data_IF_318684067695
#
_entry.id   IF_318684067695
#
_cell.length_a   1.000
_cell.length_b   1.000
_cell.length_c   1.000
_cell.angle_alpha   90.00
_cell.angle_beta   90.00
_cell.angle_gamma   90.00
#
_symmetry.space_group_name_H-M   'P 1'
#
loop_
_entity.id
_entity.type
_entity.pdbx_description
1 polymer ?
#
# COMPACT_ATOMS: atom_id res chain seq x y z
N UNK A 1 -8.28 28.66 -28.94
CA UNK A 1 -8.66 28.11 -27.34
C UNK A 1 -8.02 26.88 -27.16
N UNK A 2 -6.75 27.50 -27.09
CA UNK A 2 -5.86 26.38 -26.21
C UNK A 2 -4.52 26.96 -25.35
N UNK A 3 -5.14 27.63 -24.32
CA UNK A 3 -3.90 28.38 -23.11
C UNK A 3 -4.27 27.40 -21.89
N UNK A 4 -3.23 26.45 -21.46
CA UNK A 4 -3.13 26.21 -20.63
C UNK A 4 -1.16 26.68 -20.74
N UNK A 5 -0.68 27.71 -19.77
CA UNK A 5 0.76 27.61 -19.93
C UNK A 5 0.66 27.86 -18.13
N UNK A 6 2.21 27.24 -17.52
CA UNK A 6 2.79 27.31 -16.35
C UNK A 6 1.64 26.76 -15.69
N UNK A 7 2.91 25.82 -14.60
CA UNK A 7 3.92 25.94 -13.83
C UNK A 7 4.59 24.32 -13.52
N UNK A 8 5.78 24.04 -13.68
CA UNK A 8 6.89 23.54 -12.92
C UNK A 8 6.72 21.75 -12.57
N UNK A 9 8.40 21.53 -13.32
CA UNK A 9 8.69 20.29 -13.11
C UNK A 9 8.21 20.28 -11.97
N UNK A 10 7.51 19.62 -11.35
CA UNK A 10 7.13 18.96 -9.65
C UNK A 10 7.64 17.41 -9.72
N UNK A 11 8.86 17.45 -9.10
CA UNK A 11 8.95 16.35 -8.05
C UNK A 11 8.40 16.13 -6.97
N UNK A 12 7.20 16.37 -7.42
CA UNK A 12 5.84 16.52 -5.94
C UNK A 12 5.49 14.88 -6.12
N UNK A 13 5.74 14.26 -5.45
CA UNK A 13 5.22 13.27 -5.39
C UNK A 13 5.49 11.52 -5.92
N UNK A 14 6.86 11.27 -6.11
CA UNK A 14 6.53 9.76 -6.15
C UNK A 14 6.40 9.10 -4.73
N UNK A 15 4.89 9.68 -4.30
CA UNK A 15 4.72 8.82 -3.40
C UNK A 15 3.10 8.69 -3.79
N UNK A 16 3.28 7.66 -4.52
CA UNK A 16 2.75 6.28 -3.81
C UNK A 16 1.63 6.23 -3.24
N UNK A 17 0.73 6.77 -3.11
CA UNK A 17 -0.38 6.19 -2.21
C UNK A 17 -1.09 4.53 -2.60
N UNK A 18 0.31 3.99 -3.27
CA UNK A 18 0.45 2.48 -3.05
C UNK A 18 0.11 2.40 -1.48
N UNK A 19 -0.62 1.18 -1.49
CA UNK A 19 -0.38 0.51 0.24
C UNK A 19 1.08 0.16 0.32
N UNK A 20 2.26 1.15 1.48
CA UNK A 20 3.30 0.61 1.39
C UNK A 20 4.25 -0.63 1.43
N UNK A 21 3.74 -1.76 0.45
CA UNK A 21 4.80 -2.54 0.57
C UNK A 21 6.02 -2.53 0.09
N UNK A 22 6.54 -1.43 -0.41
CA UNK A 22 7.61 -0.64 -1.09
C UNK A 22 9.48 -1.37 0.45
N UNK A 23 8.44 -0.89 2.02
CA UNK A 23 9.15 -0.87 2.86
C UNK A 23 9.36 -2.07 3.35
N UNK A 24 8.86 -3.30 2.12
CA UNK A 24 8.52 -4.92 2.92
C UNK A 24 9.91 -5.38 2.18
N UNK A 25 10.56 -5.02 1.26
CA UNK A 25 11.89 -4.90 1.00
C UNK A 25 13.19 -4.64 1.86
N UNK A 26 12.97 -3.89 2.83
CA UNK A 26 14.09 -3.32 3.53
C UNK A 26 14.02 -3.95 5.10
N UNK A 27 13.30 -4.50 5.48
CA UNK A 27 13.18 -5.37 6.29
C UNK A 27 12.44 -7.04 6.08
N UNK A 28 13.50 -7.53 6.55
CA UNK A 28 13.22 -9.30 6.73
C UNK A 28 12.02 -10.16 7.05
N UNK A 29 11.67 -9.11 8.07
CA UNK A 29 10.92 -9.29 9.50
C UNK A 29 9.91 -8.32 9.44
N UNK A 30 8.51 -8.40 9.07
CA UNK A 30 7.35 -7.81 9.53
C UNK A 30 7.44 -7.05 10.82
N UNK A 31 7.09 -5.95 10.95
CA UNK A 31 6.92 -5.76 12.79
C UNK A 31 5.51 -6.07 13.41
N UNK A 32 6.03 -6.76 14.46
CA UNK A 32 5.00 -7.35 15.55
C UNK A 32 3.68 -6.84 15.23
N UNK A 33 3.65 -5.25 15.17
CA UNK A 33 2.67 -4.51 15.61
C UNK A 33 1.46 -5.21 14.86
N UNK A 34 0.18 -5.02 16.03
CA UNK A 34 -1.15 -5.59 15.62
C UNK A 34 -2.04 -3.97 15.41
N UNK A 35 -2.04 -4.16 13.65
CA UNK A 35 -2.81 -2.91 13.09
C UNK A 35 -3.36 -4.11 12.34
N UNK A 36 -4.96 -4.66 13.05
CA UNK A 36 -5.81 -5.60 11.20
C UNK A 36 -5.97 -4.56 10.24
N UNK A 37 -6.40 -5.04 9.24
CA UNK A 37 -7.00 -4.48 8.23
C UNK A 37 -7.33 -5.10 7.04
N UNK A 38 -8.38 -4.70 6.21
CA UNK A 38 -9.42 -5.34 5.59
C UNK A 38 -8.83 -5.12 4.34
N UNK A 39 -8.59 -6.46 3.83
CA UNK A 39 -8.00 -6.33 2.66
C UNK A 39 -9.20 -6.21 1.36
N UNK A 40 -8.70 -5.61 0.06
CA UNK A 40 -10.08 -6.15 -1.04
C UNK A 40 -10.65 -7.46 -1.31
N UNK A 41 -9.48 -7.98 -0.77
CA UNK A 41 -9.77 -9.72 -0.84
C UNK A 41 -10.81 -9.90 -0.08
N UNK A 42 -11.21 -9.50 1.08
CA UNK A 42 -12.77 -9.23 2.22
C UNK A 42 -11.74 -10.25 2.83
N UNK A 43 -10.21 -10.33 3.50
CA UNK A 43 -9.23 -10.73 4.29
C UNK A 43 -9.04 -9.79 5.19
N UNK A 44 -9.18 -10.07 6.42
CA UNK A 44 -8.32 -9.64 7.35
C UNK A 44 -6.93 -9.59 7.87
N UNK A 45 -6.11 -8.94 7.71
CA UNK A 45 -4.56 -9.10 7.69
C UNK A 45 -4.14 -8.53 9.04
N UNK A 46 -3.45 -9.26 9.89
CA UNK A 46 -2.93 -8.53 11.24
C UNK A 46 -1.73 -7.36 10.98
N UNK A 47 -1.33 -7.00 10.30
CA UNK A 47 -1.17 -5.54 9.89
C UNK A 47 -0.91 -5.58 8.40
N UNK A 48 -0.79 -3.89 7.61
CA UNK A 48 -0.11 -3.42 6.38
C UNK A 48 1.12 -4.47 5.64
N UNK A 49 2.33 -5.02 6.59
CA UNK A 49 3.09 -6.03 6.00
C UNK A 49 2.61 -7.28 5.90
N UNK A 50 1.73 -8.14 6.74
CA UNK A 50 1.23 -9.12 6.11
C UNK A 50 0.67 -9.20 5.15
N UNK A 51 -0.48 -8.13 4.91
CA UNK A 51 -0.87 -8.31 3.43
C UNK A 51 -0.40 -7.92 2.42
N UNK A 52 0.83 -7.12 2.39
CA UNK A 52 2.22 -7.10 1.22
C UNK A 52 2.75 -8.58 1.16
N UNK A 53 2.89 -9.36 1.88
CA UNK A 53 3.69 -10.60 1.76
C UNK A 53 2.18 -11.35 1.26
N UNK A 54 1.35 -11.77 1.87
CA UNK A 54 0.18 -12.11 1.34
C UNK A 54 -0.02 -12.03 -0.19
N UNK A 55 -0.17 -10.58 -0.77
CA UNK A 55 -0.14 -9.93 -1.89
C UNK A 55 1.30 -10.57 -2.68
N UNK A 56 2.58 -10.60 -2.43
CA UNK A 56 3.86 -11.31 -3.00
C UNK A 56 3.30 -12.24 -3.44
N UNK A 57 2.79 -12.99 -2.38
CA UNK A 57 2.68 -14.46 -2.13
C UNK A 57 1.88 -15.09 -3.63
N UNK A 58 0.87 -14.65 -2.93
CA UNK A 58 -0.35 -15.17 -3.85
C UNK A 58 -0.26 -14.80 -5.40
N UNK A 59 0.50 -13.48 -5.45
CA UNK A 59 0.57 -12.53 -6.52
C UNK A 59 -0.54 -11.74 -7.02
N UNK A 60 -1.54 -11.74 -5.92
CA UNK A 60 -2.98 -10.76 -6.11
C UNK A 60 -2.66 -9.24 -6.19
N UNK A 61 -3.26 -8.51 -6.28
CA UNK A 61 -3.86 -7.22 -6.17
C UNK A 61 -4.88 -6.52 -4.96
N UNK A 62 -4.12 -7.16 -3.81
CA UNK A 62 -4.76 -6.98 -2.55
C UNK A 62 -4.28 -5.63 -2.36
N UNK A 63 -5.36 -4.63 -2.03
CA UNK A 63 -5.20 -3.53 -1.25
C UNK A 63 -5.90 -3.42 -0.39
N UNK A 64 -5.73 -2.22 0.71
CA UNK A 64 -6.26 -2.00 1.95
C UNK A 64 -7.65 -1.19 1.51
N UNK A 65 -8.80 -2.03 2.25
CA UNK A 65 -10.10 -1.37 1.90
C UNK A 65 -10.36 -0.47 3.14
N UNK A 66 -9.87 -0.80 4.56
CA UNK A 66 -9.97 -0.57 5.89
C UNK A 66 -9.43 -0.63 6.36
N UNK A 67 -8.45 -0.03 7.26
CA UNK A 67 -7.71 -0.19 8.44
C UNK A 67 -8.04 -0.89 9.53
N UNK A 68 -9.00 -1.57 9.81
CA UNK A 68 -9.50 -2.39 10.48
C UNK A 68 -9.83 -3.60 9.84
N UNK A 69 -10.66 -4.66 11.00
CA UNK A 69 -11.01 -5.51 10.05
C UNK A 69 -12.43 -5.75 9.65
N UNK A 70 -12.30 -6.64 8.41
CA UNK A 70 -13.91 -6.67 8.19
C UNK A 70 -14.02 -7.40 9.10
#
# INVERSE_FOLDING_TARGET
MGSFPFQGQGITSLLSFQPACEHAALAPACPLNYRPVCGTDGNTYSNECALCERRRITKQDIQIVKNEMC
#
